data_IF_788523302136
#
_entry.id   IF_788523302136
#
_cell.length_a   1.000
_cell.length_b   1.000
_cell.length_c   1.000
_cell.angle_alpha   90.00
_cell.angle_beta   90.00
_cell.angle_gamma   90.00
#
_symmetry.space_group_name_H-M   'P 1'
#
loop_
_entity.id
_entity.type
_entity.pdbx_description
1 polymer ?
#
# COMPACT_ATOMS: atom_id res chain seq x y z
N UNK A 1 17.57 -6.46 46.53
CA UNK A 1 18.76 -6.13 47.15
C UNK A 1 18.40 -4.56 46.85
N UNK A 2 18.75 -3.46 48.17
CA UNK A 2 18.92 -1.90 47.60
C UNK A 2 18.23 -0.99 46.73
N UNK A 3 16.90 -0.67 47.24
CA UNK A 3 16.74 0.92 48.06
C UNK A 3 17.52 1.40 47.84
N UNK A 4 16.92 2.60 47.42
CA UNK A 4 16.71 3.95 47.87
C UNK A 4 16.14 4.98 47.10
N UNK A 5 14.89 5.53 47.38
CA UNK A 5 14.74 6.17 48.40
C UNK A 5 15.08 7.79 48.45
N UNK A 6 14.03 8.72 48.61
CA UNK A 6 14.58 10.28 48.98
C UNK A 6 14.98 11.37 48.77
N UNK A 7 14.35 12.93 48.62
CA UNK A 7 13.68 13.43 49.26
C UNK A 7 13.04 14.50 48.51
N UNK A 8 12.25 15.07 48.16
CA UNK A 8 11.01 16.00 49.47
C UNK A 8 12.32 17.41 49.73
N UNK A 9 11.87 18.75 49.20
CA UNK A 9 11.22 19.92 50.00
C UNK A 9 10.46 20.80 49.33
N UNK A 10 9.43 21.33 49.22
CA UNK A 10 8.86 22.73 50.23
C UNK A 10 9.36 23.64 50.82
N UNK A 11 9.08 24.53 50.37
CA UNK A 11 8.57 26.01 51.14
C UNK A 11 8.21 26.87 50.55
N UNK A 12 7.20 27.34 50.67
CA UNK A 12 6.07 28.18 51.88
C UNK A 12 6.21 29.84 52.03
N UNK A 13 5.42 30.46 52.20
CA UNK A 13 5.96 31.96 52.78
C UNK A 13 6.11 32.90 52.41
N UNK A 14 6.13 34.32 52.46
CA UNK A 14 5.17 34.92 53.59
C UNK A 14 5.28 36.06 52.83
N UNK A 15 3.48 36.88 53.11
CA UNK A 15 2.87 38.16 53.60
C UNK A 15 3.64 39.33 54.03
N UNK A 16 3.15 40.56 53.36
CA UNK A 16 3.01 41.65 54.72
C UNK A 16 3.29 42.98 53.77
N UNK A 17 1.68 43.63 52.87
CA UNK A 17 1.11 44.34 54.12
C UNK A 17 1.62 46.13 53.72
N UNK A 18 0.75 46.99 53.55
CA UNK A 18 -0.10 48.05 54.10
C UNK A 18 1.04 49.31 53.91
N UNK A 19 0.33 50.24 54.07
CA UNK A 19 0.34 52.04 53.44
C UNK A 19 -0.02 52.82 53.11
N UNK A 20 -1.27 53.23 53.43
CA UNK A 20 -2.16 54.29 53.38
C UNK A 20 -1.19 55.70 53.32
N UNK A 21 -2.16 56.62 52.13
CA UNK A 21 -1.65 58.12 52.44
C UNK A 21 -2.13 58.40 51.19
N UNK A 22 -3.91 58.85 52.26
CA UNK A 22 -4.48 60.56 51.39
C UNK A 22 -3.74 61.75 51.72
N UNK A 23 -4.17 62.35 50.86
CA UNK A 23 -3.89 64.17 51.04
C UNK A 23 -5.17 64.67 50.20
N UNK A 24 -6.16 65.39 50.22
CA UNK A 24 -6.59 66.35 49.85
C UNK A 24 -6.42 67.41 49.03
N UNK A 25 -7.21 67.89 47.87
CA UNK A 25 -7.63 69.16 47.32
C UNK A 25 -7.34 70.49 47.71
N UNK A 26 -7.12 71.54 46.80
CA UNK A 26 -8.18 72.16 46.20
C UNK A 26 -8.69 72.36 44.58
N UNK A 27 -9.81 72.80 44.65
CA UNK A 27 -9.88 73.20 43.26
C UNK A 27 -9.94 75.11 43.34
N UNK A 28 -9.79 75.70 42.01
CA UNK A 28 -10.09 76.63 41.30
C UNK A 28 -10.52 76.51 39.89
N UNK A 29 -11.69 76.85 39.66
CA UNK A 29 -12.42 77.46 38.36
C UNK A 29 -11.86 78.14 37.57
N UNK A 30 -12.04 78.39 36.35
CA UNK A 30 -13.02 79.05 35.57
C UNK A 30 -12.20 78.64 33.78
N UNK A 31 -12.98 79.30 32.71
CA UNK A 31 -13.48 79.52 31.00
C UNK A 31 -13.43 78.32 30.42
N UNK A 32 -14.60 77.97 29.74
CA UNK A 32 -14.41 77.26 28.75
C UNK A 32 -13.71 78.44 27.48
N UNK A 33 -13.65 77.74 26.46
CA UNK A 33 -13.56 79.03 25.16
C UNK A 33 -13.67 77.36 24.34
N UNK A 34 -15.45 77.59 23.62
CA UNK A 34 -15.53 77.21 22.44
C UNK A 34 -15.27 76.15 21.97
N UNK A 35 -15.94 75.09 21.31
CA UNK A 35 -15.66 74.24 20.56
C UNK A 35 -14.87 74.52 19.45
N UNK A 36 -14.33 74.15 18.58
CA UNK A 36 -14.03 73.90 17.31
C UNK A 36 -13.83 72.41 17.07
N UNK A 37 -15.00 72.16 16.08
CA UNK A 37 -15.23 70.95 15.97
C UNK A 37 -13.64 70.23 15.23
N UNK A 38 -13.14 70.00 16.23
CA UNK A 38 -11.86 68.45 15.73
C UNK A 38 -12.96 67.21 14.57
N UNK A 39 -12.70 67.24 13.28
CA UNK A 39 -12.76 66.14 12.35
C UNK A 39 -12.34 65.22 13.29
N UNK A 40 -12.40 64.27 14.18
CA UNK A 40 -11.89 63.22 14.13
C UNK A 40 -11.41 62.67 12.69
N UNK A 41 -10.05 62.40 12.68
CA UNK A 41 -9.37 61.71 11.68
C UNK A 41 -9.60 60.14 12.09
N UNK A 42 -10.88 59.38 11.92
CA UNK A 42 -11.12 58.11 11.71
C UNK A 42 -9.53 57.51 11.76
N UNK A 43 -9.42 56.88 12.69
CA UNK A 43 -7.74 55.57 12.97
C UNK A 43 -8.39 55.00 12.05
N UNK A 44 -7.63 55.48 10.59
CA UNK A 44 -7.54 54.28 9.76
C UNK A 44 -7.19 52.75 9.88
N UNK A 45 -7.71 51.81 9.98
CA UNK A 45 -7.71 49.94 10.52
C UNK A 45 -6.89 49.82 9.63
N UNK A 46 -5.62 49.43 10.07
CA UNK A 46 -4.41 48.85 8.79
C UNK A 46 -5.14 47.99 8.32
N UNK A 47 -5.95 47.31 8.38
CA UNK A 47 -6.51 45.95 7.96
C UNK A 47 -7.79 46.19 7.06
N UNK A 48 -8.04 47.39 6.92
CA UNK A 48 -9.48 47.95 6.12
C UNK A 48 -9.26 48.82 4.71
N UNK A 49 -9.15 48.57 3.30
CA UNK A 49 -9.38 49.32 2.37
C UNK A 49 -10.58 49.96 1.80
N UNK A 50 -10.47 51.30 1.60
CA UNK A 50 -11.28 51.79 0.46
C UNK A 50 -11.16 52.00 -0.41
N UNK A 51 -12.38 51.24 -1.29
CA UNK A 51 -11.83 51.02 -2.96
C UNK A 51 -12.43 52.71 -3.66
N UNK A 52 -11.67 53.27 -4.21
CA UNK A 52 -12.53 54.40 -5.13
C UNK A 52 -13.37 53.42 -6.52
N UNK A 53 -14.24 54.26 -6.32
CA UNK A 53 -15.66 54.02 -7.53
C UNK A 53 -15.02 53.66 -9.07
N UNK A 54 -13.63 53.69 -9.61
CA UNK A 54 -13.04 54.19 -10.86
C UNK A 54 -12.25 52.89 -10.97
N UNK A 55 -12.14 52.16 -9.76
CA UNK A 55 -11.45 50.85 -9.47
C UNK A 55 -12.26 49.70 -9.20
N UNK A 56 -13.54 50.09 -8.51
CA UNK A 56 -14.99 49.14 -8.59
C UNK A 56 -14.81 48.09 -9.09
N UNK A 57 -14.77 48.02 -11.08
CA UNK A 57 -14.97 47.20 -12.17
C UNK A 57 -13.89 46.23 -12.08
N UNK A 58 -12.30 46.58 -11.17
CA UNK A 58 -11.35 45.56 -11.29
C UNK A 58 -11.41 44.44 -10.35
N UNK A 59 -12.34 44.39 -9.56
CA UNK A 59 -13.07 43.30 -8.17
C UNK A 59 -14.15 42.70 -8.32
N UNK A 60 -14.17 41.53 -8.49
CA UNK A 60 -15.17 40.68 -8.26
C UNK A 60 -15.91 40.02 -7.12
N UNK A 61 -16.66 40.70 -6.33
CA UNK A 61 -17.09 40.03 -5.07
C UNK A 61 -18.61 39.28 -5.26
N UNK A 62 -18.34 37.76 -4.73
CA UNK A 62 -19.60 37.18 -4.48
C UNK A 62 -19.74 36.41 -3.10
N UNK A 63 -21.09 36.11 -2.94
CA UNK A 63 -21.52 35.33 -1.56
C UNK A 63 -21.35 34.20 -1.30
N UNK A 64 -20.43 33.70 -0.40
CA UNK A 64 -20.19 32.46 -0.03
C UNK A 64 -21.40 31.62 0.36
N UNK A 65 -21.56 30.61 -0.76
CA UNK A 65 -22.40 29.22 -0.72
C UNK A 65 -21.32 28.15 -0.21
N UNK A 66 -22.46 27.48 0.38
CA UNK A 66 -21.98 26.05 0.89
C UNK A 66 -21.95 24.96 -1.05
N UNK A 67 -21.07 24.39 -1.07
CA UNK A 67 -21.06 23.80 -2.48
C UNK A 67 -19.92 22.52 -1.91
N UNK A 68 -20.66 21.31 -3.22
CA UNK A 68 -20.19 20.06 -2.76
C UNK A 68 -18.83 19.77 -3.24
N UNK A 69 -18.09 19.86 -2.42
CA UNK A 69 -16.13 19.74 -3.06
C UNK A 69 -16.20 18.07 -2.42
N UNK A 70 -15.31 17.38 -3.67
CA UNK A 70 -14.91 16.08 -3.48
C UNK A 70 -13.33 15.95 -3.64
N UNK A 71 -13.04 15.62 -2.01
CA UNK A 71 -11.26 16.02 -1.74
C UNK A 71 -10.75 14.60 -2.36
N UNK A 72 -9.72 15.12 -2.39
CA UNK A 72 -8.55 14.50 -2.88
C UNK A 72 -7.43 13.70 -1.94
N UNK A 73 -7.73 12.48 -1.80
CA UNK A 73 -7.33 11.52 -0.62
C UNK A 73 -5.70 11.02 -1.36
N UNK A 74 -4.90 11.72 -0.45
CA UNK A 74 -3.16 11.18 -0.44
C UNK A 74 -2.70 10.25 0.04
N UNK A 75 -2.87 9.30 -0.11
CA UNK A 75 -2.32 8.09 0.52
C UNK A 75 -1.18 6.90 0.00
N UNK A 76 -0.29 7.22 1.02
CA UNK A 76 1.20 6.85 0.67
C UNK A 76 1.11 5.32 0.37
N UNK A 77 2.29 4.56 0.06
CA UNK A 77 1.40 3.66 -0.38
C UNK A 77 3.52 2.70 -1.09
N UNK A 78 2.90 1.63 -1.50
CA UNK A 78 4.36 1.36 -2.06
C UNK A 78 4.36 -0.20 -2.92
N UNK A 79 4.88 -0.31 -3.85
CA UNK A 79 4.66 -1.45 -4.84
C UNK A 79 5.39 -2.54 -4.44
N UNK A 80 4.17 -3.75 -4.74
CA UNK A 80 4.10 -5.02 -4.31
C UNK A 80 3.71 -5.95 -5.06
N UNK A 81 4.40 -7.22 -5.19
CA UNK A 81 4.56 -8.31 -6.17
C UNK A 81 2.80 -8.68 -6.39
N UNK A 82 1.73 -9.21 -6.66
CA UNK A 82 0.68 -9.80 -6.98
C UNK A 82 0.78 -10.67 -6.55
N UNK A 83 0.47 -10.92 -4.78
CA UNK A 83 0.53 -11.96 -4.05
C UNK A 83 -0.09 -13.45 -4.60
N UNK A 84 -1.02 -13.55 -5.83
CA UNK A 84 -1.94 -14.52 -7.11
C UNK A 84 -1.01 -14.96 -7.76
N UNK A 85 0.01 -13.96 -8.19
CA UNK A 85 1.24 -14.56 -8.99
C UNK A 85 2.38 -14.51 -8.74
N UNK A 86 2.49 -14.84 -7.52
CA UNK A 86 3.83 -15.50 -6.53
C UNK A 86 3.63 -16.85 -6.00
N UNK A 87 5.05 -17.11 -6.20
CA UNK A 87 4.85 -18.79 -6.07
C UNK A 87 6.43 -18.82 -5.36
N UNK A 88 6.56 -19.59 -4.05
CA UNK A 88 7.60 -19.65 -3.19
C UNK A 88 7.56 -21.23 -3.31
N UNK A 89 9.50 -21.86 -4.16
CA UNK A 89 9.31 -22.74 -4.06
C UNK A 89 10.69 -23.45 -3.51
N UNK A 90 9.79 -24.56 -3.30
CA UNK A 90 11.12 -25.59 -2.43
C UNK A 90 11.73 -26.67 -2.37
N UNK A 91 12.33 -27.82 -1.82
CA UNK A 91 12.88 -28.80 -2.06
C UNK A 91 12.01 -29.32 -2.20
N UNK A 92 11.41 -30.95 -2.86
CA UNK A 92 10.44 -31.54 -2.83
C UNK A 92 11.15 -32.90 -2.01
N UNK A 93 12.54 -33.33 -2.06
CA UNK A 93 13.09 -34.09 -0.90
C UNK A 93 14.42 -33.95 -0.77
N UNK A 94 14.74 -34.69 0.56
CA UNK A 94 16.18 -33.79 1.20
C UNK A 94 17.07 -34.48 0.24
N UNK A 95 18.09 -33.45 0.13
CA UNK A 95 19.66 -33.44 -0.41
C UNK A 95 20.63 -32.25 -0.21
N UNK A 96 21.82 -32.61 -0.85
CA UNK A 96 22.88 -31.65 -0.86
C UNK A 96 22.26 -30.66 -2.41
N UNK A 97 22.49 -29.46 -2.71
CA UNK A 97 22.59 -28.56 -4.05
C UNK A 97 23.61 -28.74 -4.47
N UNK A 98 23.74 -29.52 -5.74
CA UNK A 98 24.97 -29.68 -6.26
C UNK A 98 25.37 -28.19 -7.84
N UNK A 99 24.37 -27.31 -7.84
CA UNK A 99 24.13 -26.68 -8.62
C UNK A 99 22.94 -25.71 -8.62
N UNK A 100 23.46 -24.26 -8.89
CA UNK A 100 22.07 -23.44 -8.89
C UNK A 100 22.40 -22.61 -10.30
N UNK A 101 21.08 -22.57 -11.03
CA UNK A 101 21.18 -22.65 -12.12
C UNK A 101 19.86 -20.95 -12.75
N UNK A 102 20.07 -20.50 -11.05
CA UNK A 102 19.23 -19.55 -11.78
C UNK A 102 19.26 -18.38 -10.15
N UNK A 103 19.35 -17.04 -11.25
CA UNK A 103 19.56 -15.66 -9.66
C UNK A 103 18.34 -14.99 -10.24
N UNK A 104 18.68 -13.79 -8.63
CA UNK A 104 17.85 -12.87 -9.02
C UNK A 104 17.73 -11.97 -10.02
N UNK A 105 16.81 -12.14 -10.58
CA UNK A 105 16.08 -11.07 -11.53
C UNK A 105 15.91 -12.02 -13.48
N UNK A 106 16.89 -13.26 -13.00
CA UNK A 106 16.44 -14.04 -14.48
C UNK A 106 14.63 -14.51 -14.53
N UNK A 107 14.81 -14.51 -15.58
CA UNK A 107 13.28 -14.64 -16.03
C UNK A 107 13.54 -16.37 -17.20
N UNK A 108 12.20 -16.90 -15.95
CA UNK A 108 11.73 -18.41 -15.91
C UNK A 108 10.76 -18.57 -16.43
N UNK A 109 10.52 -20.03 -16.93
CA UNK A 109 9.73 -20.54 -17.97
C UNK A 109 9.00 -21.78 -16.86
N UNK A 110 7.51 -21.68 -16.67
CA UNK A 110 7.25 -23.09 -15.66
C UNK A 110 7.84 -23.97 -15.92
N UNK A 111 8.05 -24.76 -15.22
CA UNK A 111 9.09 -26.50 -15.30
C UNK A 111 10.68 -25.99 -15.58
N UNK A 112 10.82 -24.90 -15.60
CA UNK A 112 12.45 -24.78 -15.83
C UNK A 112 13.20 -24.95 -14.29
N UNK A 113 14.43 -25.82 -14.73
CA UNK A 113 15.20 -26.07 -13.27
C UNK A 113 15.73 -24.61 -12.93
N UNK A 114 15.80 -24.35 -11.49
CA UNK A 114 16.18 -23.03 -10.88
C UNK A 114 17.53 -24.02 -10.29
N UNK A 115 17.83 -25.21 -9.17
CA UNK A 115 18.67 -25.51 -9.12
C UNK A 115 18.55 -26.88 -9.34
N UNK A 116 19.52 -27.82 -8.36
CA UNK A 116 19.89 -29.31 -8.77
C UNK A 116 20.29 -29.63 -6.96
N UNK A 117 19.78 -30.96 -6.83
CA UNK A 117 20.15 -31.61 -5.82
C UNK A 117 19.96 -32.63 -6.00
N UNK A 118 21.52 -33.49 -5.14
CA UNK A 118 21.46 -34.64 -4.85
C UNK A 118 20.90 -35.23 -3.58
N UNK A 119 20.12 -36.59 -4.13
CA UNK A 119 19.30 -36.87 -3.24
C UNK A 119 19.38 -38.37 -2.81
N UNK A 120 19.74 -39.11 -1.55
CA UNK A 120 19.80 -40.29 -1.30
C UNK A 120 18.46 -41.00 -1.55
N UNK A 121 17.54 -40.34 -0.66
CA UNK A 121 15.65 -40.30 -0.85
C UNK A 121 15.25 -40.71 -1.85
N UNK A 122 15.58 -39.48 -2.63
CA UNK A 122 15.20 -40.10 -4.14
C UNK A 122 15.85 -41.62 -4.96
N UNK A 123 17.25 -41.84 -4.71
CA UNK A 123 17.75 -42.80 -4.89
C UNK A 123 17.06 -44.23 -4.58
N UNK A 124 17.14 -44.43 -3.23
CA UNK A 124 16.00 -45.26 -2.38
C UNK A 124 14.87 -45.57 -3.06
N UNK A 125 14.12 -44.47 -3.46
CA UNK A 125 12.44 -44.78 -4.05
C UNK A 125 12.75 -44.71 -5.45
N UNK A 126 13.38 -44.33 -6.01
CA UNK A 126 13.83 -44.80 -7.43
C UNK A 126 14.21 -46.61 -7.50
N UNK A 127 14.92 -47.15 -6.81
CA UNK A 127 15.57 -48.66 -6.31
C UNK A 127 13.87 -49.25 -6.04
N UNK A 128 12.58 -48.47 -4.97
CA UNK A 128 12.02 -49.42 -4.28
C UNK A 128 11.22 -49.44 -6.17
N UNK A 129 10.90 -48.71 -6.63
CA UNK A 129 9.86 -48.20 -8.01
C UNK A 129 10.75 -49.48 -9.13
N UNK A 130 11.72 -49.56 -9.22
CA UNK A 130 12.59 -50.72 -10.05
C UNK A 130 11.96 -52.44 -9.71
N UNK A 131 12.06 -52.31 -8.33
CA UNK A 131 11.63 -53.50 -7.76
C UNK A 131 9.95 -53.98 -7.49
N UNK A 132 9.36 -52.91 -7.77
CA UNK A 132 7.84 -52.85 -8.01
C UNK A 132 7.77 -53.35 -9.34
N UNK A 133 8.59 -52.63 -10.12
CA UNK A 133 8.30 -52.62 -11.41
C UNK A 133 8.31 -54.37 -12.32
N UNK A 134 9.80 -54.97 -11.73
CA UNK A 134 10.12 -56.32 -11.56
C UNK A 134 8.97 -57.42 -10.98
N UNK A 135 8.63 -57.35 -10.05
CA UNK A 135 7.77 -57.96 -9.18
C UNK A 135 6.59 -58.01 -10.12
N UNK A 136 5.49 -56.56 -10.50
CA UNK A 136 4.47 -56.76 -11.13
C UNK A 136 4.59 -57.04 -12.46
N UNK A 137 5.92 -57.15 -13.34
CA UNK A 137 6.30 -57.50 -14.68
C UNK A 137 6.38 -59.37 -14.46
N UNK A 138 7.01 -59.95 -13.52
CA UNK A 138 6.81 -61.20 -12.81
C UNK A 138 5.35 -61.75 -12.28
N UNK A 139 4.69 -60.99 -12.13
CA UNK A 139 3.20 -61.48 -11.70
C UNK A 139 2.51 -61.51 -12.71
N UNK A 140 2.91 -60.40 -13.52
CA UNK A 140 2.03 -60.66 -14.91
C UNK A 140 2.22 -62.09 -16.00
N UNK A 141 3.64 -62.23 -16.36
CA UNK A 141 3.95 -63.66 -16.74
C UNK A 141 3.58 -64.84 -16.17
N UNK A 142 3.26 -64.57 -14.84
CA UNK A 142 2.72 -65.79 -14.07
C UNK A 142 1.44 -65.84 -14.20
N UNK A 143 0.27 -64.39 -14.55
CA UNK A 143 -0.99 -65.16 -14.76
C UNK A 143 -0.75 -65.50 -15.96
N UNK A 144 -0.54 -65.47 -17.46
CA UNK A 144 -0.42 -65.61 -18.63
C UNK A 144 0.19 -66.58 -18.68
N UNK A 145 1.17 -67.46 -18.10
CA UNK A 145 1.24 -68.95 -17.71
C UNK A 145 0.25 -69.53 -16.86
N UNK A 146 -0.46 -69.19 -15.97
CA UNK A 146 -1.60 -69.74 -15.13
C UNK A 146 -3.05 -69.35 -16.63
N UNK A 147 -2.77 -68.57 -17.43
CA UNK A 147 -3.91 -68.62 -18.39
C UNK A 147 -4.25 -69.86 -19.57
N UNK A 148 -3.04 -70.12 -19.65
CA UNK A 148 -2.35 -71.25 -20.65
C UNK A 148 -2.48 -72.63 -20.44
N UNK A 149 -2.35 -72.94 -18.68
CA UNK A 149 -2.57 -74.12 -18.27
C UNK A 149 -4.19 -74.25 -17.91
N UNK A 150 -4.73 -73.35 -17.03
CA UNK A 150 -5.89 -73.54 -17.07
C UNK A 150 -7.07 -73.86 -18.59
N UNK A 151 -6.19 -73.34 -19.49
CA UNK A 151 -6.95 -73.41 -20.38
C UNK A 151 -6.72 -75.21 -21.31
N UNK A 152 -5.99 -75.57 -20.63
CA UNK A 152 -5.47 -76.75 -20.71
C UNK A 152 -5.80 -77.76 -19.56
N UNK A 153 -6.69 -77.13 -18.99
CA UNK A 153 -7.31 -78.43 -17.74
C UNK A 153 -6.14 -79.04 -16.58
N UNK A 154 -5.02 -78.14 -16.58
CA UNK A 154 -3.75 -78.36 -15.80
C UNK A 154 -4.03 -77.79 -14.84
N UNK A 155 -4.33 -76.57 -14.34
CA UNK A 155 -4.28 -75.71 -13.16
C UNK A 155 -6.46 -75.69 -12.61
N UNK A 156 -6.55 -75.63 -11.73
CA UNK A 156 -8.27 -75.11 -11.45
C UNK A 156 -8.33 -73.62 -10.78
N UNK A 157 -9.62 -72.78 -10.93
CA UNK A 157 -10.03 -71.75 -10.94
C UNK A 157 -9.52 -71.49 -9.69
N UNK A 158 -9.55 -71.55 -9.03
CA UNK A 158 -8.57 -70.96 -7.71
C UNK A 158 -6.70 -70.54 -7.30
N UNK A 159 -6.44 -71.71 -8.26
CA UNK A 159 -4.95 -70.96 -8.57
C UNK A 159 -4.90 -69.96 -9.69
N UNK A 160 -5.64 -69.91 -10.07
CA UNK A 160 -5.74 -68.70 -11.46
C UNK A 160 -6.47 -67.27 -10.47
N UNK A 161 -7.16 -67.40 -9.84
CA UNK A 161 -7.28 -66.29 -9.11
C UNK A 161 -6.50 -65.81 -7.88
N UNK A 162 -5.87 -66.92 -7.48
CA UNK A 162 -4.60 -66.29 -6.90
C UNK A 162 -3.62 -65.86 -7.35
N UNK A 163 -3.02 -65.89 -8.80
CA UNK A 163 -2.42 -65.34 -9.15
C UNK A 163 -2.77 -64.00 -10.11
N UNK A 164 -4.10 -63.86 -10.16
CA UNK A 164 -4.66 -62.74 -10.79
C UNK A 164 -4.86 -61.79 -9.27
N UNK A 165 -5.08 -62.32 -8.09
CA UNK A 165 -4.45 -61.64 -6.93
C UNK A 165 -3.66 -61.12 -6.82
N UNK A 166 -2.17 -61.83 -6.97
CA UNK A 166 -0.65 -61.55 -6.83
C UNK A 166 -0.68 -60.55 -7.63
N UNK A 167 -1.05 -60.31 -8.81
CA UNK A 167 -0.75 -59.29 -10.10
C UNK A 167 -1.11 -57.97 -9.66
N UNK A 168 -2.51 -58.22 -9.25
CA UNK A 168 -3.65 -56.68 -8.53
C UNK A 168 -2.55 -55.86 -7.53
N UNK A 169 -2.08 -57.05 -6.59
CA UNK A 169 -0.96 -56.61 -5.63
C UNK A 169 0.39 -55.85 -5.73
N UNK A 170 1.00 -56.64 -7.23
CA UNK A 170 2.36 -56.21 -7.70
C UNK A 170 1.99 -54.81 -8.69
N UNK A 171 0.61 -54.77 -8.82
CA UNK A 171 0.26 -53.74 -9.90
C UNK A 171 -0.25 -52.44 -9.11
N UNK A 172 -0.66 -52.79 -7.94
CA UNK A 172 -0.84 -51.28 -6.81
C UNK A 172 0.23 -50.91 -6.18
N UNK A 173 1.33 -51.65 -5.74
CA UNK A 173 2.52 -51.74 -5.70
C UNK A 173 3.71 -50.81 -6.24
N UNK A 174 3.60 -50.89 -7.73
CA UNK A 174 4.21 -50.42 -9.08
C UNK A 174 3.57 -48.86 -8.84
N UNK A 175 2.32 -49.06 -8.99
CA UNK A 175 1.25 -47.30 -9.19
C UNK A 175 1.95 -46.77 -7.66
N UNK A 176 1.93 -46.97 -6.92
CA UNK A 176 2.41 -46.19 -5.36
C UNK A 176 3.32 -45.86 -5.61
N UNK A 177 4.53 -46.72 -5.72
CA UNK A 177 5.85 -46.44 -6.04
C UNK A 177 6.02 -45.23 -7.32
N UNK A 178 5.28 -45.46 -8.26
CA UNK A 178 5.45 -44.37 -9.45
C UNK A 178 5.12 -43.05 -8.57
N UNK A 179 3.89 -43.09 -7.89
CA UNK A 179 3.15 -42.36 -7.61
C UNK A 179 4.19 -40.88 -6.74
N UNK A 180 4.96 -41.65 -5.55
CA UNK A 180 5.68 -41.44 -4.67
C UNK A 180 7.35 -40.61 -5.39
N UNK A 181 7.44 -41.14 -6.56
CA UNK A 181 8.15 -40.20 -7.22
C UNK A 181 7.92 -39.26 -8.22
N UNK A 182 6.74 -39.30 -8.27
CA UNK A 182 6.04 -37.88 -8.69
C UNK A 182 5.74 -36.75 -7.61
N UNK A 183 5.42 -37.38 -6.76
CA UNK A 183 5.28 -36.15 -5.41
C UNK A 183 6.50 -35.77 -5.19
N UNK A 184 7.80 -36.63 -5.14
CA UNK A 184 9.23 -36.11 -5.08
C UNK A 184 10.18 -35.41 -6.13
N UNK A 185 9.35 -34.89 -7.78
CA UNK A 185 9.39 -34.08 -8.17
C UNK A 185 9.75 -35.07 -9.41
N UNK A 186 10.09 -35.90 -9.80
CA UNK A 186 10.21 -36.96 -10.59
C UNK A 186 9.15 -36.81 -12.16
N UNK A 187 9.71 -36.16 -13.38
CA UNK A 187 8.45 -36.06 -14.28
C UNK A 187 7.93 -37.29 -14.52
N UNK A 188 6.80 -37.49 -15.18
CA UNK A 188 6.94 -38.91 -15.92
C UNK A 188 7.45 -39.53 -16.86
N UNK A 189 8.27 -38.96 -17.94
CA UNK A 189 9.51 -38.76 -18.61
C UNK A 189 10.74 -39.78 -17.86
N UNK A 190 11.17 -39.29 -17.00
CA UNK A 190 11.95 -39.55 -16.26
C UNK A 190 11.89 -41.27 -15.74
N UNK A 191 10.24 -41.31 -15.18
CA UNK A 191 9.83 -42.38 -14.94
C UNK A 191 9.98 -43.15 -15.44
N UNK A 192 9.70 -43.14 -16.58
CA UNK A 192 9.27 -43.86 -17.92
C UNK A 192 11.06 -44.29 -18.57
N UNK A 193 11.82 -43.12 -18.77
CA UNK A 193 13.29 -44.05 -18.61
C UNK A 193 13.79 -44.58 -17.41
N UNK A 194 13.89 -44.63 -16.43
CA UNK A 194 14.06 -44.87 -15.42
C UNK A 194 13.55 -46.27 -15.60
N UNK A 195 12.26 -46.94 -15.57
CA UNK A 195 11.69 -47.74 -16.29
C UNK A 195 12.31 -48.94 -17.02
N UNK A 196 12.74 -47.94 -17.99
CA UNK A 196 13.44 -48.40 -19.29
C UNK A 196 14.56 -49.40 -19.60
N UNK A 197 15.33 -47.94 -18.72
CA UNK A 197 16.71 -48.35 -18.14
C UNK A 197 17.35 -48.96 -17.11
N UNK A 198 16.89 -48.87 -16.30
CA UNK A 198 16.52 -49.10 -14.95
C UNK A 198 18.19 -48.33 -14.33
N UNK A 199 18.47 -47.29 -14.81
CA UNK A 199 19.72 -46.35 -14.53
C UNK A 199 19.00 -45.79 -13.40
N UNK A 200 19.81 -45.32 -12.30
CA UNK A 200 19.34 -43.99 -11.19
C UNK A 200 19.86 -43.70 -11.27
N UNK A 201 18.85 -41.66 -10.83
CA UNK A 201 19.53 -40.95 -11.60
C UNK A 201 19.03 -40.33 -9.74
N UNK A 202 20.22 -39.56 -9.39
CA UNK A 202 20.83 -39.56 -7.66
C UNK A 202 19.80 -37.70 -8.14
N UNK A 203 19.96 -37.12 -8.63
CA UNK A 203 19.61 -35.76 -8.74
C UNK A 203 18.58 -35.28 -8.91
N UNK A 204 17.68 -34.35 -7.95
CA UNK A 204 16.58 -34.29 -7.74
C UNK A 204 16.59 -32.61 -8.78
N UNK A 205 15.37 -32.00 -9.35
CA UNK A 205 15.17 -30.80 -9.54
C UNK A 205 14.58 -29.92 -9.26
N UNK A 206 15.04 -28.88 -8.68
CA UNK A 206 13.97 -27.60 -8.55
C UNK A 206 13.52 -26.93 -9.38
N UNK A 207 12.54 -27.01 -9.92
CA UNK A 207 11.61 -26.29 -10.84
C UNK A 207 10.62 -25.05 -10.48
N UNK A 208 10.67 -24.01 -11.36
CA UNK A 208 10.11 -22.96 -11.76
C UNK A 208 8.25 -23.49 -11.66
N UNK A 209 7.14 -23.22 -10.65
CA UNK A 209 6.34 -23.50 -11.02
C UNK A 209 5.18 -22.83 -11.55
N UNK A 210 5.30 -21.30 -11.89
CA UNK A 210 5.19 -20.21 -12.41
C UNK A 210 6.40 -19.86 -13.74
N UNK A 211 6.02 -19.51 -14.22
CA UNK A 211 6.78 -18.26 -15.12
C UNK A 211 6.62 -16.77 -14.70
N UNK A 212 7.87 -16.05 -14.74
CA UNK A 212 7.84 -14.99 -14.29
C UNK A 212 9.43 -14.86 -14.08
N UNK A 213 9.55 -14.16 -12.95
CA UNK A 213 11.25 -13.95 -12.69
C UNK A 213 11.56 -13.66 -10.80
N UNK A 214 12.65 -14.56 -10.76
CA UNK A 214 13.50 -14.53 -10.09
C UNK A 214 13.27 -13.58 -9.13
N UNK A 215 12.43 -13.06 -7.93
CA UNK A 215 12.28 -11.98 -6.97
C UNK A 215 13.14 -12.35 -5.57
N UNK A 216 13.52 -13.50 -5.80
CA UNK A 216 14.37 -14.48 -4.21
C UNK A 216 14.82 -15.18 -4.45
N UNK A 217 15.64 -15.49 -3.80
CA UNK A 217 16.62 -16.71 -3.38
C UNK A 217 17.22 -16.85 -2.40
N UNK A 218 17.04 -18.01 -1.94
CA UNK A 218 17.44 -18.30 -0.24
C UNK A 218 18.54 -19.97 -0.09
N UNK A 219 19.01 -19.81 -1.38
CA UNK A 219 19.75 -21.82 -1.49
C UNK A 219 21.14 -21.19 -1.97
N UNK A 220 22.40 -21.86 -1.60
CA UNK A 220 23.94 -21.36 -2.09
C UNK A 220 24.45 -23.26 -2.56
N UNK A 221 24.85 -23.53 -3.33
CA UNK A 221 25.54 -24.33 -3.68
C UNK A 221 26.65 -25.13 -2.37
N UNK A 222 26.23 -26.43 -2.27
CA UNK A 222 26.66 -26.99 -1.47
C UNK A 222 26.32 -27.03 -0.16
N UNK A 223 25.15 -26.23 0.35
CA UNK A 223 23.91 -26.39 1.11
C UNK A 223 23.05 -27.70 1.08
N UNK A 224 22.40 -27.90 2.00
CA UNK A 224 22.02 -29.15 2.39
C UNK A 224 20.03 -28.54 2.46
N UNK A 225 19.03 -29.29 1.79
CA UNK A 225 17.91 -28.55 1.69
C UNK A 225 17.22 -29.95 1.93
N UNK A 226 16.07 -29.72 2.94
CA UNK A 226 14.84 -30.49 2.80
C UNK A 226 13.78 -30.28 3.09
N UNK A 227 12.47 -30.87 2.80
CA UNK A 227 11.07 -30.47 2.24
C UNK A 227 10.47 -29.31 3.15
N UNK A 228 10.01 -28.38 2.30
CA UNK A 228 9.69 -27.08 3.51
C UNK A 228 10.64 -25.94 3.22
N UNK A 229 11.90 -26.31 2.77
CA UNK A 229 12.42 -25.19 3.08
C UNK A 229 12.32 -24.22 1.76
N UNK A 230 12.62 -23.07 2.03
CA UNK A 230 11.62 -21.98 0.89
C UNK A 230 13.31 -21.54 0.36
N UNK A 231 13.89 -22.02 -1.10
CA UNK A 231 14.63 -22.01 -1.83
C UNK A 231 14.62 -20.84 -2.49
N UNK A 232 13.46 -20.61 -3.92
CA UNK A 232 13.24 -19.39 -4.43
C UNK A 232 11.88 -18.47 -4.20
N UNK A 233 11.82 -17.65 -4.74
CA UNK A 233 10.53 -17.29 -4.57
C UNK A 233 10.64 -16.52 -6.14
N UNK A 234 9.52 -16.99 -6.93
CA UNK A 234 9.10 -16.64 -8.41
C UNK A 234 7.76 -15.92 -8.23
N UNK A 235 8.02 -14.66 -9.03
CA UNK A 235 6.75 -13.59 -9.23
C UNK A 235 6.31 -13.49 -10.72
N UNK A 236 5.16 -13.12 -11.40
CA UNK A 236 4.96 -12.77 -12.79
C UNK A 236 4.68 -11.43 -12.39
N UNK A 237 5.89 -10.19 -12.55
CA UNK A 237 5.65 -8.67 -12.75
C UNK A 237 4.94 -8.39 -13.26
N UNK A 238 3.97 -8.47 -14.49
CA UNK A 238 3.67 -8.22 -15.41
C UNK A 238 2.17 -7.22 -15.14
N UNK A 239 1.51 -7.47 -13.93
CA UNK A 239 0.74 -6.94 -13.42
C UNK A 239 1.41 -6.66 -11.72
N UNK A 240 0.89 -5.26 -10.81
CA UNK A 240 1.91 -5.51 -9.93
C UNK A 240 0.88 -5.04 -8.86
N UNK A 241 0.72 -4.80 -7.50
CA UNK A 241 -0.19 -3.83 -6.73
C UNK A 241 0.41 -2.89 -6.05
N UNK A 242 -0.45 -1.34 -6.08
CA UNK A 242 0.19 -0.87 -5.26
C UNK A 242 -0.40 -0.54 -3.60
N UNK A 243 0.04 -0.92 -2.72
CA UNK A 243 -0.39 -1.45 -1.43
C UNK A 243 0.02 0.09 -0.41
N UNK A 244 -1.34 0.65 -0.27
CA UNK A 244 -1.52 1.69 0.63
C UNK A 244 -2.31 1.78 1.71
N UNK A 245 -1.96 2.68 3.11
CA UNK A 245 -2.26 2.87 4.09
C UNK A 245 -3.29 4.11 4.43
N UNK A 246 -4.49 3.63 4.34
CA UNK A 246 -5.69 4.84 4.69
C UNK A 246 -6.24 5.05 6.14
N UNK A 247 -5.84 6.11 6.21
CA UNK A 247 -6.26 6.45 7.76
C UNK A 247 -7.92 6.27 8.01
N UNK A 248 -8.12 5.47 9.27
CA UNK A 248 -9.26 4.69 9.38
C UNK A 248 -10.50 6.15 9.57
N UNK A 249 -10.78 7.22 9.66
CA UNK A 249 -11.35 8.66 9.74
C UNK A 249 -12.01 8.77 7.90
N UNK A 250 -11.28 8.82 6.89
CA UNK A 250 -11.28 8.60 5.36
C UNK A 250 -12.05 7.32 4.78
N UNK A 251 -11.67 6.17 5.79
CA UNK A 251 -11.81 4.54 4.97
C UNK A 251 -13.47 4.49 4.36
N UNK A 252 -13.77 5.10 4.86
CA UNK A 252 -15.68 5.22 4.80
C UNK A 252 -15.86 5.51 3.31
N UNK A 253 -14.90 6.76 2.53
CA UNK A 253 -15.14 7.50 1.46
C UNK A 253 -14.33 6.47 0.49
N UNK A 254 -14.04 5.23 0.62
CA UNK A 254 -12.93 4.72 -0.85
C UNK A 254 -13.57 3.59 -0.83
N UNK A 255 -14.04 3.30 -1.77
CA UNK A 255 -14.52 1.86 -2.26
C UNK A 255 -13.75 1.12 -3.00
N UNK A 256 -14.03 -0.25 -3.12
CA UNK A 256 -13.15 -1.25 -4.05
C UNK A 256 -14.27 -0.97 -5.48
N UNK A 257 -13.41 -0.44 -6.73
CA UNK A 257 -13.72 -0.16 -8.14
C UNK A 257 -13.74 1.07 -8.57
N UNK A 258 -13.06 1.96 -7.61
CA UNK A 258 -12.94 3.03 -7.45
C UNK A 258 -11.48 3.25 -8.76
N UNK A 259 -11.59 4.21 -9.23
CA UNK A 259 -10.03 4.86 -10.16
C UNK A 259 -9.61 5.59 -8.78
N UNK A 260 -7.96 5.08 -9.46
CA UNK A 260 -6.77 5.68 -8.51
C UNK A 260 -5.67 6.18 -9.73
N UNK A 261 -5.77 7.73 -9.21
CA UNK A 261 -4.17 7.80 -10.19
C UNK A 261 -3.03 7.62 -8.87
N UNK A 262 -2.16 7.22 -9.34
CA UNK A 262 -0.84 6.55 -9.02
C UNK A 262 0.33 7.79 -9.78
N UNK A 263 1.09 8.34 -8.14
CA UNK A 263 2.08 8.76 -8.75
C UNK A 263 3.70 8.18 -8.05
N UNK A 264 4.38 7.82 -9.00
CA UNK A 264 5.82 6.92 -9.08
C UNK A 264 7.22 7.82 -8.52
N UNK A 265 7.71 8.38 -7.79
CA UNK A 265 8.74 9.25 -7.42
C UNK A 265 10.02 8.94 -8.47
N UNK A 266 10.47 7.43 -8.15
CA UNK A 266 11.54 6.81 -9.09
C UNK A 266 11.26 6.88 -10.27
N UNK A 267 10.00 7.32 -10.98
CA UNK A 267 9.59 7.12 -12.39
C UNK A 267 9.84 8.69 -12.91
N UNK A 268 10.16 9.38 -12.23
CA UNK A 268 10.24 10.89 -12.32
C UNK A 268 8.44 11.64 -12.42
N UNK A 269 8.27 11.24 -11.66
CA UNK A 269 6.30 11.16 -11.36
C UNK A 269 5.41 11.29 -12.05
N UNK A 270 5.74 9.88 -13.16
CA UNK A 270 5.02 9.58 -13.68
C UNK A 270 3.21 9.38 -13.61
N UNK A 271 2.69 9.49 -13.90
CA UNK A 271 1.25 9.37 -13.51
C UNK A 271 0.44 8.44 -14.07
N UNK A 272 0.18 7.49 -13.18
CA UNK A 272 -0.69 6.08 -13.32
C UNK A 272 -1.98 5.40 -12.92
N UNK A 273 -2.82 5.00 -13.92
CA UNK A 273 -4.24 5.12 -13.45
C UNK A 273 -4.36 3.60 -13.49
N UNK A 274 -4.95 3.14 -11.52
CA UNK A 274 -5.35 1.74 -11.36
C UNK A 274 -6.65 1.77 -11.03
N UNK A 275 -6.79 0.63 -10.40
CA UNK A 275 -8.46 0.07 -9.83
C UNK A 275 -8.29 -0.37 -8.28
N UNK A 276 -8.95 0.58 -7.62
CA UNK A 276 -9.01 -0.44 -6.13
C UNK A 276 -9.42 -1.48 -6.30
N UNK A 277 -8.72 -2.64 -5.99
CA UNK A 277 -9.21 -3.96 -5.93
C UNK A 277 -9.76 -4.70 -4.22
N UNK A 278 -9.32 -4.18 -4.00
CA UNK A 278 -9.65 -4.41 -2.03
C UNK A 278 -8.91 -3.34 -1.17
N UNK A 279 -10.42 -3.04 -0.44
CA UNK A 279 -10.23 -2.36 1.06
C UNK A 279 -10.41 -2.78 2.14
N UNK A 280 -9.72 -2.85 2.80
CA UNK A 280 -9.58 -3.50 4.42
C UNK A 280 -11.05 -3.57 4.99
N UNK A 281 -11.31 -4.56 5.44
CA UNK A 281 -12.40 -4.67 6.38
C UNK A 281 -12.24 -4.45 7.98
N UNK A 282 -10.64 -4.68 8.05
CA UNK A 282 -9.98 -4.28 9.39
C UNK A 282 -8.85 -2.86 9.61
N UNK A 283 -8.82 -2.76 10.49
CA UNK A 283 -7.99 -1.30 11.12
C UNK A 283 -6.27 -1.88 11.69
N UNK A 284 -5.68 -1.42 11.06
CA UNK A 284 -4.28 -1.75 11.90
C UNK A 284 -4.28 -1.04 12.95
N UNK A 285 -4.09 -1.56 14.21
CA UNK A 285 -3.93 -1.01 15.84
C UNK A 285 -2.94 -0.24 15.98
N UNK A 286 -1.26 -0.50 15.33
CA UNK A 286 -0.30 0.10 15.43
C UNK A 286 -0.25 1.56 14.30
N UNK A 287 -1.23 1.69 13.02
CA UNK A 287 -0.64 2.84 12.16
C UNK A 287 -2.22 3.67 12.00
N UNK A 288 -3.33 2.89 12.69
CA UNK A 288 -4.81 3.28 13.00
C UNK A 288 -5.41 3.93 11.55
N UNK A 289 -4.65 2.49 10.09
CA UNK A 289 -5.31 2.50 8.84
C UNK A 289 -6.35 1.24 8.71
N UNK A 290 -6.58 1.13 7.29
CA UNK A 290 -7.20 0.13 6.50
C UNK A 290 -6.20 0.20 5.38
N UNK A 291 -6.08 -1.27 5.18
CA UNK A 291 -5.12 -1.61 4.02
C UNK A 291 -5.88 -1.21 2.79
N UNK A 292 -5.65 -0.50 1.63
CA UNK A 292 -6.01 -0.29 0.39
C UNK A 292 -4.99 -1.41 -0.68
N UNK A 293 -5.76 -1.63 -1.82
CA UNK A 293 -4.80 -2.58 -3.01
C UNK A 293 -5.61 -2.25 -4.48
N UNK A 294 -4.32 -1.32 -5.03
CA UNK A 294 -4.81 -1.18 -6.11
C UNK A 294 -4.08 -2.02 -7.24
N UNK A 295 -4.42 -2.45 -8.35
CA UNK A 295 -3.54 -3.22 -9.41
C UNK A 295 -3.41 -1.87 -10.66
N UNK A 296 -2.28 -2.93 -11.17
CA UNK A 296 -1.82 -1.72 -11.67
C UNK A 296 -1.01 -2.11 -12.99
N UNK A 297 -1.22 -2.19 -14.47
CA UNK A 297 -0.57 -2.94 -15.33
C UNK A 297 1.01 -2.53 -15.50
N UNK A 298 2.10 -3.86 -15.45
CA UNK A 298 2.84 -3.31 -15.31
C UNK A 298 3.90 -4.18 -16.64
N UNK A 299 3.82 -3.80 -17.73
CA UNK A 299 4.25 -5.22 -19.65
C UNK A 299 5.91 -4.32 -19.28
N UNK A 300 5.98 -3.14 -19.61
CA UNK A 300 7.28 -2.68 -18.76
C UNK A 300 8.71 -2.99 -17.90
N UNK A 301 7.80 -3.60 -17.08
CA UNK A 301 8.46 -4.21 -15.58
C UNK A 301 8.87 -3.22 -15.56
N UNK A 302 8.88 -1.75 -15.47
CA UNK A 302 9.33 -0.19 -14.89
C UNK A 302 9.04 -0.44 -13.02
N UNK A 303 7.55 -0.77 -12.92
CA UNK A 303 6.86 -0.91 -12.01
C UNK A 303 7.87 -2.22 -10.98
N UNK A 304 8.88 -1.62 -9.89
CA UNK A 304 9.40 -2.88 -9.03
C UNK A 304 8.78 -2.92 -7.71
N UNK A 305 8.63 -4.23 -7.01
CA UNK A 305 8.52 -4.23 -5.68
C UNK A 305 9.38 -3.14 -4.73
N UNK A 306 8.60 -2.88 -3.75
CA UNK A 306 9.06 -1.64 -2.59
C UNK A 306 9.26 -0.57 -3.04
N UNK A 307 9.23 -0.59 -4.26
CA UNK A 307 9.15 1.25 -4.84
C UNK A 307 7.75 2.22 -4.41
N UNK A 308 8.67 3.27 -3.47
CA UNK A 308 7.12 4.38 -3.13
C UNK A 308 6.53 4.73 -4.04
N UNK A 309 4.95 4.66 -3.68
CA UNK A 309 4.24 5.27 -4.99
C UNK A 309 3.40 6.35 -4.07
N UNK A 310 2.56 7.49 -4.48
CA UNK A 310 1.27 8.13 -3.90
C UNK A 310 -0.07 7.63 -4.38
N UNK A 311 -1.05 7.22 -3.88
CA UNK A 311 -2.34 7.20 -4.41
C UNK A 311 -3.39 8.29 -4.24
N UNK A 312 -3.85 9.26 -5.04
CA UNK A 312 -4.60 9.85 -5.13
C UNK A 312 -6.49 9.24 -5.66
N UNK A 313 -7.00 9.65 -4.68
CA UNK A 313 -8.49 9.35 -4.70
C UNK A 313 -9.36 9.88 -4.40
N UNK A 314 -10.22 10.27 -5.42
CA UNK A 314 -11.86 11.09 -5.29
C UNK A 314 -12.15 10.55 -3.19
N UNK A 315 -12.54 11.74 -2.87
CA UNK A 315 -13.08 10.95 -1.42
C UNK A 315 -14.81 11.17 -1.73
N UNK A 316 -15.67 11.39 -1.11
CA UNK A 316 -16.74 11.49 -0.75
C UNK A 316 -16.93 12.94 -0.89
N UNK A 317 -18.07 13.40 -1.86
CA UNK A 317 -18.66 14.77 -2.19
C UNK A 317 -18.95 14.82 -0.01
N UNK A 318 -18.66 16.31 -0.12
CA UNK A 318 -18.76 16.97 1.45
C UNK A 318 -19.41 18.32 1.06
N UNK A 319 -20.44 18.68 1.25
CA UNK A 319 -20.79 20.43 1.70
C UNK A 319 -19.98 20.94 2.37
N UNK A 320 -19.36 22.16 1.99
CA UNK A 320 -18.54 23.12 2.64
C UNK A 320 -18.17 24.67 1.74
N UNK A 321 -17.76 25.25 2.58
CA UNK A 321 -17.68 26.44 1.89
C UNK A 321 -16.67 26.65 1.36
N UNK A 322 -16.38 27.40 0.31
CA UNK A 322 -14.98 27.10 -0.70
C UNK A 322 -14.68 28.56 -1.35
N UNK A 323 -13.29 28.46 -1.40
CA UNK A 323 -13.03 30.18 -2.11
C UNK A 323 -12.53 29.45 -3.25
N UNK A 324 -12.49 30.29 -4.25
CA UNK A 324 -11.16 30.39 -5.65
C UNK A 324 -9.83 30.92 -5.04
N UNK A 325 -8.76 30.01 -5.13
CA UNK A 325 -7.29 29.96 -4.58
C UNK A 325 -7.10 31.45 -5.09
N UNK A 326 -7.78 31.84 -5.98
CA UNK A 326 -7.36 33.46 -6.37
C UNK A 326 -7.74 34.67 -5.53
N UNK A 327 -8.57 34.53 -4.70
CA UNK A 327 -9.06 35.27 -3.71
C UNK A 327 -7.91 35.28 -2.18
N UNK A 328 -7.35 34.62 -2.10
CA UNK A 328 -6.54 34.51 -1.06
C UNK A 328 -5.29 34.88 -1.34
N UNK A 329 -5.14 36.06 -0.53
CA UNK A 329 -3.56 36.77 0.38
C UNK A 329 -3.14 36.38 1.09
N UNK A 330 -1.82 35.94 0.75
CA UNK A 330 -1.34 35.53 1.84
C UNK A 330 -0.03 36.53 2.57
N UNK A 331 -0.48 36.64 3.73
CA UNK A 331 0.79 37.72 4.65
C UNK A 331 1.03 36.88 5.69
N UNK A 332 1.84 37.62 6.40
CA UNK A 332 2.88 36.92 7.79
C UNK A 332 2.82 35.75 8.04
N UNK A 333 2.86 35.02 6.83
CA UNK A 333 2.78 33.47 6.69
C UNK A 333 1.20 32.69 7.20
N UNK A 334 0.41 33.81 6.84
CA UNK A 334 -1.35 33.10 7.07
C UNK A 334 -2.10 33.72 6.00
N UNK A 335 -2.81 32.90 5.83
CA UNK A 335 -4.06 33.00 4.75
C UNK A 335 -4.72 34.42 5.02
N UNK A 336 -5.54 34.81 4.11
CA UNK A 336 -6.50 35.87 3.99
C UNK A 336 -7.23 36.56 3.06
N UNK A 337 -8.43 37.01 3.16
CA UNK A 337 -9.31 37.06 2.36
C UNK A 337 -9.98 38.74 2.38
N UNK A 338 -10.31 39.14 1.74
CA UNK A 338 -10.94 40.67 1.22
C UNK A 338 -12.57 40.30 2.05
N UNK A 339 -13.63 40.75 2.93
CA UNK A 339 -14.34 40.51 3.08
C UNK A 339 -14.75 42.15 2.91
N UNK A 340 -16.10 41.80 2.44
CA UNK A 340 -16.81 42.88 2.26
C UNK A 340 -17.92 43.44 3.74
N UNK A 341 -17.66 44.72 3.97
CA UNK A 341 -18.10 45.02 5.62
C UNK A 341 -18.90 46.32 4.64
N UNK A 342 -18.82 47.22 3.61
CA UNK A 342 -19.66 48.19 2.96
C UNK A 342 -19.90 48.36 1.87
N UNK A 343 -20.72 49.00 1.04
CA UNK A 343 -20.47 49.41 0.25
C UNK A 343 -19.28 49.38 -1.03
N UNK A 344 -18.09 49.83 -0.43
CA UNK A 344 -16.97 50.04 -0.81
C UNK A 344 -15.51 50.30 0.26
N UNK A 345 -16.08 49.28 1.08
CA UNK A 345 -15.43 49.11 2.62
C UNK A 345 -14.93 47.54 2.09
N UNK A 346 -13.61 46.95 2.17
CA UNK A 346 -13.16 45.81 2.57
C UNK A 346 -12.56 45.76 3.99
N UNK A 347 -12.45 44.26 4.75
CA UNK A 347 -11.26 44.10 5.72
C UNK A 347 -10.58 42.85 5.29
N UNK A 348 -9.23 43.29 5.39
CA UNK A 348 -8.56 41.80 5.01
C UNK A 348 -8.57 40.98 6.83
N UNK A 349 -9.32 39.79 6.41
CA UNK A 349 -9.63 39.02 7.27
C UNK A 349 -9.15 37.61 7.36
N UNK A 350 -8.14 37.26 8.82
CA UNK A 350 -7.50 36.00 8.42
C UNK A 350 -8.59 34.40 8.40
N UNK A 351 -8.16 33.82 7.65
CA UNK A 351 -8.67 33.05 7.53
C UNK A 351 -8.09 31.68 7.93
N UNK A 352 -8.64 30.04 8.10
CA UNK A 352 -8.10 28.44 7.88
C UNK A 352 -8.52 28.35 6.46
N UNK A 353 -7.86 27.88 5.90
CA UNK A 353 -8.08 27.25 4.82
C UNK A 353 -7.47 25.73 4.44
N UNK A 354 -8.27 24.95 3.59
CA UNK A 354 -7.61 23.41 3.50
C UNK A 354 -7.03 23.04 2.25
N UNK A 355 -6.13 22.30 2.00
CA UNK A 355 -5.37 22.45 0.88
C UNK A 355 -6.22 22.66 -0.88
N UNK A 356 -5.63 22.85 -1.80
CA UNK A 356 -6.03 23.49 -2.39
C UNK A 356 -6.72 22.07 -3.45
N UNK A 357 -7.28 22.30 -3.87
CA UNK A 357 -8.73 21.36 -4.51
C UNK A 357 -9.40 21.69 -5.76
N UNK A 358 -8.81 21.47 -7.22
CA UNK A 358 -9.59 21.57 -8.57
C UNK A 358 -9.64 23.26 -8.62
N UNK A 359 -8.91 24.41 -8.44
CA UNK A 359 -8.96 25.76 -8.44
C UNK A 359 -9.45 26.65 -6.94
N UNK A 360 -10.05 25.45 -5.57
CA UNK A 360 -11.17 25.72 -4.67
C UNK A 360 -10.40 25.39 -3.54
N UNK A 361 -10.16 26.37 -2.81
CA UNK A 361 -9.94 25.67 -1.31
C UNK A 361 -11.38 25.65 -0.41
N UNK A 362 -11.24 24.55 0.30
CA UNK A 362 -11.89 24.94 1.28
C UNK A 362 -11.88 25.71 2.85
N UNK A 363 -13.42 26.51 3.01
CA UNK A 363 -12.95 27.19 4.82
C UNK A 363 -12.96 26.32 5.63
N UNK A 364 -11.81 26.24 6.63
CA UNK A 364 -11.88 25.31 7.60
C UNK A 364 -12.74 26.46 8.94
N UNK A 365 -11.62 27.80 8.88
CA UNK A 365 -12.49 28.67 9.82
C UNK A 365 -12.22 30.05 9.95
N UNK A 366 -12.94 30.72 9.72
CA UNK A 366 -12.84 32.57 9.77
C UNK A 366 -13.89 33.42 8.90
N UNK A 367 -15.00 32.60 7.98
CA UNK A 367 -16.09 32.73 7.40
C UNK A 367 -17.08 31.98 7.79
N UNK A 368 -18.28 32.48 7.50
CA UNK A 368 -19.46 31.93 7.24
C UNK A 368 -20.96 32.22 5.56
N UNK A 369 -21.08 31.20 5.83
CA UNK A 369 -22.06 31.45 4.62
C UNK A 369 -22.97 32.45 4.59
N UNK A 370 -22.90 33.31 3.46
CA UNK A 370 -23.54 34.32 3.16
C UNK A 370 -22.44 35.57 3.26
N UNK A 371 -21.31 35.35 3.41
CA UNK A 371 -20.17 36.23 3.51
C UNK A 371 -20.07 36.90 2.39
N UNK A 372 -19.84 37.88 1.73
CA UNK A 372 -19.56 38.84 1.04
C UNK A 372 -18.05 38.73 0.38
N UNK A 373 -17.40 37.76 -0.06
CA UNK A 373 -15.92 38.05 -0.60
C UNK A 373 -15.70 38.51 -1.91
N UNK A 374 -14.19 39.42 -1.59
CA UNK A 374 -13.56 39.13 -3.21
C UNK A 374 -12.92 38.39 -3.84
N UNK A 375 -13.14 37.55 -4.83
CA UNK A 375 -13.49 36.45 -5.65
C UNK A 375 -12.09 36.88 -6.58
N UNK A 376 -12.10 38.06 -7.18
CA UNK A 376 -11.28 38.04 -8.30
C UNK A 376 -10.58 39.30 -7.70
N UNK A 377 -9.30 39.90 -8.22
CA UNK A 377 -8.49 40.83 -8.11
C UNK A 377 -8.01 41.16 -6.70
N UNK A 378 -7.84 40.29 -5.87
CA UNK A 378 -7.61 39.94 -4.43
C UNK A 378 -6.04 40.67 -3.96
N UNK A 379 -5.34 39.95 -4.91
CA UNK A 379 -3.74 40.75 -5.00
C UNK A 379 -3.88 42.37 -5.26
N UNK A 380 -4.57 42.49 -5.92
CA UNK A 380 -4.08 44.16 -6.47
C UNK A 380 -5.07 44.96 -5.40
N UNK A 381 -5.94 44.40 -4.84
CA UNK A 381 -7.00 45.07 -3.53
C UNK A 381 -5.70 44.98 -2.11
N UNK A 382 -4.91 44.14 -2.03
CA UNK A 382 -3.69 44.11 -0.92
C UNK A 382 -2.81 45.10 -1.52
N UNK A 383 -2.37 45.00 -2.84
CA UNK A 383 -1.24 45.77 -3.30
C UNK A 383 -1.81 47.50 -2.87
N UNK A 384 -2.77 48.11 -3.04
CA UNK A 384 -3.82 49.11 -2.53
C UNK A 384 -3.83 49.48 -1.10
N UNK A 385 -4.14 48.72 -0.62
CA UNK A 385 -4.05 48.81 0.92
C UNK A 385 -2.62 49.13 1.47
N UNK A 386 -1.48 48.04 1.28
CA UNK A 386 -0.72 48.79 1.41
C UNK A 386 0.09 49.87 1.25
N UNK A 387 -0.22 50.46 0.03
CA UNK A 387 -0.04 51.91 -0.58
C UNK A 387 -0.57 52.88 0.56
N UNK A 388 -2.03 52.70 0.79
CA UNK A 388 -2.84 53.27 2.06
C UNK A 388 -2.06 53.38 3.30
N UNK A 389 -1.48 52.11 3.50
CA UNK A 389 -0.64 51.69 4.69
C UNK A 389 0.79 52.84 4.75
N UNK A 390 1.27 53.56 3.82
CA UNK A 390 2.87 54.23 3.35
C UNK A 390 2.18 55.47 3.41
N UNK A 391 1.38 56.06 3.16
CA UNK A 391 0.87 57.64 2.71
C UNK A 391 -0.05 58.26 4.32
#
# INVERSE_FOLDING_TARGET
MKTNTLTRRRTALLSMLMGCGALLLPACSDKAPKAAASTEAAATNPLEVVIKPEMASQFTVSTLEMQDIVPWLEISGRIEANDRLVTRIGAAVTGRITEVLAEVGDRVQRGQPLARLASSELTTAQMGFLKAHSAASQAERAVDRARQLIQADVIGSAEMQRRESEQAVARAELRAAGDQLRLMGLPSDAIERLKEQGTLHPVASVSATLAGVVIERKVSHGQVAQPGDHLFTVADLDTVWVVGALPEQTARSVQAGQTVVIEVPALGNRSLTGKIVYVGDTVSPETRSVTIRTQVDNPKRDLKPQMLATMRVRGTAQEMLALPSQAVVRENDRDHVFVRTAEQRFRLTPVELGPAQDHVRPVIKGLSAGTEVVVEGAFHMNNERKRAELE
#
